data_IF_077290763380
#
_entry.id   IF_077290763380
#
_cell.length_a   1.000
_cell.length_b   1.000
_cell.length_c   1.000
_cell.angle_alpha   90.00
_cell.angle_beta   90.00
_cell.angle_gamma   90.00
#
_symmetry.space_group_name_H-M   'P 1'
#
loop_
_entity.id
_entity.type
_entity.pdbx_description
1 polymer ?
#
# COMPACT_ATOMS: atom_id res chain seq x y z
N UNK A 1 -8.35 2.67 6.78
CA UNK A 1 -7.30 1.66 8.21
C UNK A 1 -6.40 1.61 7.56
N UNK A 2 -5.70 1.20 7.81
CA UNK A 2 -3.85 0.87 8.05
C UNK A 2 -3.63 -0.04 8.95
N UNK A 3 -3.38 -1.33 8.23
CA UNK A 3 -3.08 -2.41 9.16
C UNK A 3 -1.57 -2.70 9.21
N UNK A 4 -0.32 -2.30 9.85
CA UNK A 4 1.23 -2.90 10.22
C UNK A 4 1.19 -4.03 11.18
N UNK A 5 1.37 -5.25 10.09
CA UNK A 5 1.40 -6.99 11.14
C UNK A 5 3.40 -6.75 11.52
N UNK A 6 3.40 -6.66 13.34
CA UNK A 6 4.54 -6.84 13.86
C UNK A 6 5.06 -7.59 14.95
N UNK A 7 5.73 -8.76 14.06
CA UNK A 7 6.32 -9.91 14.88
C UNK A 7 8.18 -9.65 15.14
N UNK A 8 8.08 -8.88 16.15
CA UNK A 8 9.46 -8.84 17.04
C UNK A 8 10.94 -7.98 15.81
N UNK A 9 10.60 -7.79 14.65
CA UNK A 9 11.51 -7.06 13.62
C UNK A 9 10.60 -6.22 12.90
N UNK A 10 10.76 -4.77 11.96
CA UNK A 10 10.43 -4.57 11.13
C UNK A 10 9.22 -4.70 10.16
N UNK A 11 8.27 -3.90 9.89
CA UNK A 11 7.16 -4.97 9.30
C UNK A 11 7.44 -5.53 7.69
N UNK A 12 7.65 -6.52 7.53
CA UNK A 12 7.71 -6.75 5.93
C UNK A 12 6.75 -6.07 4.80
N UNK A 13 5.45 -5.83 5.32
CA UNK A 13 4.74 -5.48 4.11
C UNK A 13 3.63 -4.72 5.28
N UNK A 14 3.32 -3.22 4.74
CA UNK A 14 2.26 -2.34 5.03
C UNK A 14 0.82 -2.72 3.52
N UNK A 15 -0.06 -3.29 4.30
CA UNK A 15 -1.42 -2.41 3.51
C UNK A 15 -2.19 -1.66 4.13
N UNK A 16 -2.84 -0.94 3.28
CA UNK A 16 -3.57 0.10 3.59
C UNK A 16 -4.52 1.01 2.38
N UNK A 17 -5.74 1.18 2.57
CA UNK A 17 -6.76 1.98 2.00
C UNK A 17 -6.00 2.96 1.32
N UNK A 18 -6.14 3.32 -0.31
CA UNK A 18 -5.71 4.35 -0.81
C UNK A 18 -6.14 6.09 -0.18
N UNK A 19 -7.51 5.92 0.13
CA UNK A 19 -8.22 7.13 0.63
C UNK A 19 -8.38 6.93 2.11
N UNK A 20 -7.96 7.07 2.43
CA UNK A 20 -8.28 8.14 4.19
C UNK A 20 -8.17 9.37 4.43
N UNK A 21 -8.96 9.46 5.75
CA UNK A 21 -8.78 11.19 6.18
C UNK A 21 -7.60 11.60 6.34
N UNK A 22 -6.92 13.02 6.15
CA UNK A 22 -5.74 13.36 6.84
C UNK A 22 -4.85 13.22 5.55
N UNK A 23 -4.58 11.52 5.77
CA UNK A 23 -3.13 11.61 4.71
C UNK A 23 -3.94 9.85 3.93
N UNK A 24 -3.22 10.10 2.66
CA UNK A 24 -3.28 9.11 1.74
C UNK A 24 -2.72 8.10 1.83
N UNK A 25 -3.09 6.86 1.50
CA UNK A 25 -2.22 5.21 1.17
C UNK A 25 -1.14 5.80 1.17
N UNK A 26 -0.75 6.33 -0.16
CA UNK A 26 -0.17 6.65 -1.28
C UNK A 26 1.41 7.20 -0.37
N UNK A 27 0.96 8.70 0.31
CA UNK A 27 1.34 9.25 1.29
C UNK A 27 2.34 8.14 2.29
N UNK A 28 1.46 7.56 2.79
CA UNK A 28 1.96 6.23 3.87
C UNK A 28 2.67 5.38 3.93
N UNK A 29 3.01 4.76 2.07
CA UNK A 29 3.50 3.86 1.61
C UNK A 29 5.18 4.75 1.62
N UNK A 30 5.04 5.74 0.77
CA UNK A 30 5.96 6.70 0.63
C UNK A 30 6.81 6.71 1.79
N UNK A 31 5.92 7.50 2.79
CA UNK A 31 6.93 7.69 4.12
C UNK A 31 7.60 6.24 4.65
N UNK A 32 6.62 5.17 4.46
CA UNK A 32 7.08 3.96 5.17
C UNK A 32 8.41 3.24 3.94
N UNK A 33 8.29 3.34 3.05
CA UNK A 33 9.32 3.16 2.47
C UNK A 33 10.84 3.91 2.19
N UNK A 34 10.60 5.33 2.89
CA UNK A 34 11.86 5.89 2.91
C UNK A 34 11.97 5.36 4.41
N UNK A 35 11.51 5.46 5.47
CA UNK A 35 12.05 4.85 6.35
C UNK A 35 12.36 3.30 6.47
N UNK A 36 11.87 2.61 5.80
CA UNK A 36 12.08 0.98 5.81
C UNK A 36 11.75 0.47 4.23
N UNK A 37 12.91 0.49 3.34
CA UNK A 37 13.21 0.44 2.28
C UNK A 37 12.83 -1.15 1.58
N UNK A 38 12.72 -2.10 3.02
CA UNK A 38 12.45 -3.74 2.77
C UNK A 38 11.21 -3.74 3.03
N UNK A 39 10.42 -2.96 3.49
CA UNK A 39 8.64 -3.07 3.74
C UNK A 39 8.35 -2.57 2.13
N UNK A 40 7.79 -4.09 1.96
CA UNK A 40 6.70 -3.90 0.73
C UNK A 40 5.15 -3.27 1.31
N UNK A 41 4.75 -2.40 -0.05
CA UNK A 41 3.42 -1.59 0.73
C UNK A 41 2.34 -2.49 -0.57
N UNK A 42 1.31 -2.74 0.20
CA UNK A 42 -0.02 -3.00 -0.57
C UNK A 42 -1.46 -2.16 -0.38
N UNK A 43 -1.67 -1.32 -1.82
CA UNK A 43 -2.44 -0.39 -1.37
C UNK A 43 -3.89 -1.42 -1.91
N UNK A 44 -5.07 -1.02 -1.10
CA UNK A 44 -6.47 -0.92 -1.77
C UNK A 44 -6.96 0.00 -1.93
N UNK A 45 -8.20 -0.20 -2.68
CA UNK A 45 -8.45 1.07 -3.81
C UNK A 45 -9.81 0.49 -4.14
N UNK A 46 -10.91 1.52 -4.29
CA UNK A 46 -12.19 1.34 -4.62
C UNK A 46 -12.64 2.59 -5.75
N UNK A 47 -11.72 4.07 -6.38
CA UNK A 47 -12.22 4.34 -6.91
C UNK A 47 -11.07 5.15 -8.12
N UNK A 48 -11.52 5.58 -9.46
CA UNK A 48 -10.79 5.89 -10.18
C UNK A 48 -9.50 7.18 -10.06
N UNK A 49 -9.87 8.07 -9.02
CA UNK A 49 -8.79 8.82 -8.55
C UNK A 49 -7.62 8.17 -8.13
N UNK A 50 -7.36 7.20 -7.79
CA UNK A 50 -6.30 6.56 -7.04
C UNK A 50 -5.36 6.51 -8.62
N UNK A 51 -5.30 6.30 -9.81
CA UNK A 51 -5.28 6.04 -10.76
C UNK A 51 -3.70 7.29 -11.20
N UNK A 52 -3.99 8.47 -10.75
CA UNK A 52 -3.18 9.80 -10.62
C UNK A 52 -2.28 9.91 -9.35
N UNK A 53 -2.66 9.19 -8.37
CA UNK A 53 -2.13 9.15 -6.65
C UNK A 53 -0.78 7.82 -7.10
N UNK A 54 -1.37 7.29 -8.18
CA UNK A 54 0.00 6.38 -8.56
C UNK A 54 1.11 6.45 -9.35
N UNK A 55 0.38 7.29 -10.51
CA UNK A 55 1.57 7.69 -11.51
C UNK A 55 2.15 9.14 -11.20
N UNK A 56 1.66 9.58 -10.26
CA UNK A 56 2.62 11.01 -9.63
C UNK A 56 4.09 10.60 -8.40
N UNK A 57 2.76 9.20 -7.46
CA UNK A 57 4.15 8.59 -6.88
C UNK A 57 5.71 7.62 -7.86
N UNK A 58 5.05 6.90 -8.95
CA UNK A 58 5.74 6.79 -10.16
C UNK A 58 6.36 7.37 -10.56
N UNK A 59 6.18 8.53 -10.84
CA UNK A 59 7.09 9.88 -11.40
C UNK A 59 8.11 10.10 -10.62
N UNK A 60 7.79 9.66 -8.85
CA UNK A 60 9.03 10.08 -8.20
C UNK A 60 9.54 8.84 -7.77
N UNK A 61 9.75 7.24 -8.49
CA UNK A 61 10.34 6.52 -8.71
C UNK A 61 10.06 5.38 -7.67
N UNK A 62 8.74 5.80 -6.74
CA UNK A 62 7.91 4.64 -5.86
C UNK A 62 6.68 3.82 -6.61
N UNK A 63 6.80 2.50 -6.65
CA UNK A 63 6.12 1.80 -6.95
C UNK A 63 5.54 0.56 -5.82
N UNK A 64 3.98 0.64 -5.98
CA UNK A 64 3.48 0.07 -4.87
C UNK A 64 2.46 -1.02 -5.77
N UNK A 65 2.37 -1.93 -5.22
CA UNK A 65 0.95 -3.20 -5.27
C UNK A 65 -0.43 -2.27 -5.29
N UNK A 66 -1.09 -2.23 -6.04
CA UNK A 66 -2.64 -2.35 -5.78
C UNK A 66 -3.49 -3.59 -5.93
N UNK A 67 -4.72 -3.41 -5.24
CA UNK A 67 -5.75 -4.47 -5.35
C UNK A 67 -7.10 -3.55 -5.15
N UNK A 68 -7.76 -3.47 -5.87
CA UNK A 68 -9.04 -3.15 -6.42
C UNK A 68 -9.60 -3.48 -5.21
N UNK A 69 -10.99 -2.61 -5.11
CA UNK A 69 -12.44 -3.06 -3.82
C UNK A 69 -13.59 -3.74 -5.02
N UNK A 70 -14.38 -4.27 -4.47
CA UNK A 70 -13.89 -5.55 -3.04
C UNK A 70 -12.98 -6.44 -3.23
N UNK A 71 -12.32 -6.22 -2.37
CA UNK A 71 -11.07 -7.29 -2.07
C UNK A 71 -11.36 -8.64 -1.42
N UNK A 72 -11.50 -9.71 -2.51
CA UNK A 72 -11.53 -11.29 -2.31
C UNK A 72 -10.58 -11.32 -1.30
N UNK A 73 -10.71 -12.41 0.02
CA UNK A 73 -9.81 -12.91 0.57
C UNK A 73 -8.58 -13.83 -0.36
N UNK A 74 -9.15 -14.50 -1.54
CA UNK A 74 -8.25 -15.33 -1.96
C UNK A 74 -7.09 -14.18 -3.13
N UNK A 75 -7.68 -13.06 -3.61
CA UNK A 75 -7.21 -12.04 -4.47
C UNK A 75 -6.07 -11.75 -3.02
N UNK A 76 -6.17 -11.61 -2.12
CA UNK A 76 -5.24 -10.91 -1.23
C UNK A 76 -4.02 -12.10 -0.34
N UNK A 77 -4.66 -13.38 -0.42
CA UNK A 77 -3.95 -14.35 -0.09
C UNK A 77 -2.57 -14.44 -1.45
N UNK A 78 -3.05 -14.41 -2.39
CA UNK A 78 -2.40 -14.69 -3.67
C UNK A 78 -0.94 -12.87 -3.74
N UNK A 79 -1.44 -12.36 -3.90
CA UNK A 79 -0.59 -11.03 -3.58
C UNK A 79 0.27 -11.03 -2.12
N UNK A 80 -0.13 -11.71 -1.11
CA UNK A 80 0.64 -12.34 0.17
C UNK A 80 1.68 -13.49 0.00
N UNK A 81 2.03 -13.95 -1.04
CA UNK A 81 2.73 -15.30 -1.24
C UNK A 81 3.93 -15.10 -1.40
N UNK A 82 4.90 -13.82 -1.74
CA UNK A 82 5.91 -13.69 -2.61
C UNK A 82 7.06 -14.12 -1.17
#
# INVERSE_FOLDING_TARGET
MAIAARAARLPALLITDVMMPGMTGVELAIYFRQAHPECKSLLLSGQAATVDLLEDAGAQGYDFDLLPKPVHPADLLAKLRY
#
